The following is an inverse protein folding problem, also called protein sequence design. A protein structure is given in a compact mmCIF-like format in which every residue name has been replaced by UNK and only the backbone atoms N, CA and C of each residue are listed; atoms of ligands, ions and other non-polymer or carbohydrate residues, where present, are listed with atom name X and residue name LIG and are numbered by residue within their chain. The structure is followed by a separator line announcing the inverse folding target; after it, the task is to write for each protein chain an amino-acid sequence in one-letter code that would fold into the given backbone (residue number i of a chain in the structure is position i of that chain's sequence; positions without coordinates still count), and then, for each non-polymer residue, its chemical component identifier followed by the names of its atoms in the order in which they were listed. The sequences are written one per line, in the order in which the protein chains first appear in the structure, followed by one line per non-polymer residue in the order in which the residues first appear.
data_IF_002578911132
#
_entry.id   IF_002578911132
#
_cell.length_a   1.000
_cell.length_b   1.000
_cell.length_c   1.000
_cell.angle_alpha   90.00
_cell.angle_beta   90.00
_cell.angle_gamma   90.00
#
_symmetry.space_group_name_H-M   'P 1'
#
loop_
_entity.id
_entity.type
_entity.pdbx_description
1 polymer ?
#
# COMPACT_ATOMS: atom_id res chain seq x y z
N UNK A 1 -10.93 -27.75 -11.09
CA UNK A 1 -9.76 -28.01 -11.92
C UNK A 1 -10.19 -27.12 -13.28
N UNK A 2 -9.15 -26.42 -13.83
CA UNK A 2 -9.05 -25.83 -15.32
C UNK A 2 -8.73 -27.05 -16.29
N UNK A 3 -9.75 -27.21 -17.26
CA UNK A 3 -9.45 -28.46 -18.20
C UNK A 3 -9.47 -29.50 -17.64
N UNK A 4 -9.92 -30.07 -16.41
CA UNK A 4 -9.73 -31.79 -15.95
C UNK A 4 -8.39 -31.51 -15.36
N UNK A 5 -7.34 -30.71 -15.18
CA UNK A 5 -6.24 -30.35 -14.21
C UNK A 5 -6.65 -29.67 -12.84
N UNK A 6 -6.24 -30.81 -11.85
CA UNK A 6 -6.27 -30.30 -10.38
C UNK A 6 -5.73 -29.31 -10.33
N UNK A 7 -5.87 -27.92 -9.54
CA UNK A 7 -5.11 -27.11 -8.98
C UNK A 7 -4.78 -27.81 -7.14
N UNK A 8 -3.63 -27.88 -7.31
CA UNK A 8 -3.09 -28.22 -5.57
C UNK A 8 -2.78 -26.68 -4.86
N UNK A 9 -2.70 -26.23 -3.96
CA UNK A 9 -2.62 -25.18 -3.20
C UNK A 9 -1.47 -25.35 -2.29
N UNK A 10 -0.49 -24.56 -2.27
CA UNK A 10 0.42 -24.86 -1.06
C UNK A 10 0.59 -23.33 -0.17
N UNK A 11 0.37 -23.59 0.89
CA UNK A 11 0.24 -22.39 2.14
C UNK A 11 1.40 -22.36 3.09
N UNK A 12 2.35 -20.58 3.40
CA UNK A 12 2.94 -21.08 4.35
C UNK A 12 3.01 -19.32 4.97
N UNK A 13 2.25 -19.57 6.13
CA UNK A 13 2.55 -18.28 6.71
C UNK A 13 3.76 -17.94 7.09
N UNK A 14 3.76 -16.52 7.04
CA UNK A 14 4.98 -15.45 6.88
C UNK A 14 5.08 -14.54 7.88
N UNK A 15 4.04 -14.40 8.79
CA UNK A 15 3.46 -13.57 9.89
C UNK A 15 3.87 -11.75 9.50
N UNK A 16 3.83 -11.58 8.03
CA UNK A 16 3.56 -10.32 7.45
C UNK A 16 5.52 -9.98 7.95
N UNK A 17 6.33 -10.79 7.65
CA UNK A 17 7.77 -10.86 8.10
C UNK A 17 8.43 -11.33 6.62
N UNK A 18 9.50 -10.37 5.85
CA UNK A 18 9.74 -10.17 4.84
C UNK A 18 10.59 -11.50 4.52
N UNK A 19 11.70 -11.70 5.58
CA UNK A 19 12.86 -12.56 5.69
C UNK A 19 11.81 -14.11 5.29
N UNK A 20 10.67 -14.36 6.72
CA UNK A 20 9.56 -16.10 6.20
C UNK A 20 9.18 -15.75 4.99
N UNK A 21 8.88 -14.58 4.59
CA UNK A 21 8.84 -14.56 2.99
C UNK A 21 9.57 -15.24 1.60
N UNK A 22 10.57 -14.36 1.98
CA UNK A 22 11.61 -15.27 1.38
C UNK A 22 11.99 -16.70 1.66
N UNK A 23 11.96 -17.55 2.83
CA UNK A 23 12.01 -18.36 2.86
C UNK A 23 10.74 -19.85 2.66
N UNK A 24 9.35 -19.26 2.68
CA UNK A 24 8.59 -19.91 2.17
C UNK A 24 8.71 -19.63 0.69
N UNK A 25 9.07 -18.46 -0.29
CA UNK A 25 9.63 -18.75 -1.36
C UNK A 25 10.03 -20.11 -1.92
N UNK A 26 11.51 -19.91 -0.80
CA UNK A 26 12.09 -21.29 -1.79
C UNK A 26 12.16 -22.31 -1.35
N UNK A 27 11.43 -22.72 0.35
CA UNK A 27 10.38 -23.75 0.28
C UNK A 27 9.71 -24.26 -0.99
N UNK A 28 8.38 -23.72 -0.76
CA UNK A 28 7.29 -23.63 -2.11
C UNK A 28 8.32 -23.84 -3.45
N UNK A 29 8.98 -23.17 -3.92
CA UNK A 29 10.00 -23.32 -4.92
C UNK A 29 10.48 -24.78 -5.28
N UNK A 30 10.73 -25.22 -4.71
CA UNK A 30 11.35 -26.68 -4.40
C UNK A 30 10.29 -28.08 -4.21
N UNK A 31 9.30 -27.26 -3.75
CA UNK A 31 8.36 -28.66 -4.35
C UNK A 31 7.59 -28.13 -5.57
N UNK A 32 8.07 -27.01 -6.51
CA UNK A 32 7.59 -26.98 -7.85
C UNK A 32 6.22 -26.08 -8.10
N UNK A 33 6.55 -25.17 -7.31
CA UNK A 33 5.07 -23.99 -7.54
C UNK A 33 5.15 -23.40 -9.03
N UNK A 34 4.36 -23.46 -9.43
CA UNK A 34 3.88 -22.92 -11.08
C UNK A 34 3.75 -21.66 -11.27
N UNK A 35 3.35 -20.89 -9.56
CA UNK A 35 3.33 -19.29 -9.40
C UNK A 35 3.57 -19.30 -8.07
N UNK A 36 3.21 -17.89 -7.99
CA UNK A 36 3.57 -17.38 -5.94
C UNK A 36 2.32 -16.39 -6.45
N UNK A 37 2.17 -16.15 -4.93
CA UNK A 37 1.31 -14.96 -3.95
C UNK A 37 1.72 -14.84 -3.42
N UNK A 38 2.54 -13.52 -2.91
CA UNK A 38 3.52 -13.44 -1.94
C UNK A 38 2.66 -12.77 -0.73
N UNK A 39 1.38 -12.10 -1.32
CA UNK A 39 0.57 -11.35 -0.09
C UNK A 39 1.01 -10.27 0.99
N UNK A 40 2.45 -10.05 0.69
CA UNK A 40 2.62 -8.79 1.16
C UNK A 40 3.76 -7.90 0.31
N UNK A 41 4.11 -6.90 0.17
CA UNK A 41 4.47 -5.90 -0.51
C UNK A 41 6.16 -6.33 -0.46
N UNK A 42 6.49 -6.29 0.81
CA UNK A 42 7.64 -6.40 1.59
C UNK A 42 8.30 -7.71 0.84
N UNK A 43 8.10 -9.25 0.60
CA UNK A 43 8.60 -10.16 0.22
C UNK A 43 8.07 -10.00 -0.93
N UNK A 44 6.80 -9.53 -2.00
CA UNK A 44 7.10 -9.13 -3.23
C UNK A 44 8.46 -8.33 -3.49
N UNK A 45 8.96 -7.40 -3.23
CA UNK A 45 10.36 -6.81 -3.62
C UNK A 45 11.26 -7.37 -3.43
N UNK A 46 11.55 -8.23 -2.05
CA UNK A 46 12.54 -9.43 -2.05
C UNK A 46 12.66 -10.60 -2.67
N UNK A 47 11.76 -10.99 -3.73
CA UNK A 47 11.44 -12.36 -4.46
C UNK A 47 11.41 -11.69 -5.94
N UNK A 48 11.42 -10.37 -6.23
CA UNK A 48 11.17 -9.75 -7.72
C UNK A 48 12.19 -9.89 -8.53
N UNK A 49 13.50 -10.20 -7.77
CA UNK A 49 14.59 -10.26 -8.62
C UNK A 49 14.57 -12.05 -8.40
N UNK A 50 14.81 -12.91 -7.77
CA UNK A 50 14.83 -14.54 -8.29
C UNK A 50 13.56 -14.67 -8.90
N UNK A 51 12.91 -14.09 -9.31
CA UNK A 51 11.25 -14.91 -9.91
C UNK A 51 11.77 -15.03 -11.07
N UNK A 52 12.61 -14.28 -12.22
CA UNK A 52 12.89 -14.60 -13.48
C UNK A 52 13.74 -15.50 -13.53
N UNK A 53 15.04 -15.98 -12.17
CA UNK A 53 15.81 -16.93 -12.38
C UNK A 53 15.19 -18.16 -12.45
N UNK A 54 14.16 -18.46 -11.30
CA UNK A 54 13.27 -19.34 -11.06
C UNK A 54 12.36 -19.22 -11.79
N UNK A 55 12.38 -18.39 -12.83
CA UNK A 55 11.03 -19.15 -13.84
C UNK A 55 9.42 -19.08 -13.30
N UNK A 56 9.26 -18.33 -12.18
CA UNK A 56 8.25 -18.68 -11.18
C UNK A 56 7.12 -17.37 -11.49
N UNK A 57 6.29 -17.21 -11.97
CA UNK A 57 5.70 -16.09 -12.05
C UNK A 57 4.98 -15.85 -10.11
N UNK A 58 5.19 -14.01 -10.01
CA UNK A 58 4.85 -13.41 -8.76
C UNK A 58 3.49 -12.76 -9.25
N UNK A 59 2.36 -13.10 -9.09
CA UNK A 59 1.13 -12.62 -9.15
C UNK A 59 0.69 -11.94 -7.36
N UNK A 60 0.34 -10.17 -8.01
CA UNK A 60 0.24 -9.89 -6.97
C UNK A 60 -1.65 -9.14 -7.10
N UNK A 61 -2.13 -9.33 -6.01
CA UNK A 61 -3.41 -8.79 -6.57
C UNK A 61 -4.00 -7.38 -5.39
N UNK A 62 -3.81 -6.38 -5.66
CA UNK A 62 -3.57 -4.76 -5.41
C UNK A 62 -2.54 -4.16 -4.46
N UNK A 63 -1.48 -5.23 -4.21
CA UNK A 63 -0.41 -4.66 -3.32
C UNK A 63 0.96 -4.97 -4.17
N UNK A 64 2.04 -4.59 -3.81
CA UNK A 64 3.40 -4.10 -4.70
C UNK A 64 3.96 -5.14 -4.94
N UNK A 65 4.24 -4.29 -6.42
CA UNK A 65 5.39 -4.05 -6.65
C UNK A 65 4.86 -2.66 -7.70
N UNK A 66 4.56 -0.99 -7.23
CA UNK A 66 4.05 -0.55 -8.45
C UNK A 66 4.64 -0.41 -9.70
N UNK A 67 6.20 -0.12 -9.83
CA UNK A 67 6.90 -0.82 -11.04
C UNK A 67 6.69 -1.15 -11.56
N UNK A 68 6.21 -2.48 -11.33
CA UNK A 68 6.06 -3.90 -12.04
C UNK A 68 4.76 -3.53 -13.07
N UNK A 69 3.94 -2.44 -13.21
CA UNK A 69 3.13 -1.90 -14.33
C UNK A 69 4.06 -1.95 -15.22
N UNK A 70 5.32 -1.73 -15.56
CA UNK A 70 6.42 -1.91 -16.71
C UNK A 70 6.68 -3.07 -16.97
N UNK A 71 5.96 -3.84 -17.56
CA UNK A 71 6.32 -5.27 -18.31
C UNK A 71 7.46 -5.79 -18.91
N UNK A 72 7.84 -4.82 -19.88
CA UNK A 72 9.05 -4.44 -20.39
C UNK A 72 10.00 -4.79 -19.40
N UNK A 73 10.31 -4.00 -17.95
CA UNK A 73 11.52 -4.40 -17.12
C UNK A 73 11.50 -5.55 -16.45
N UNK A 74 9.59 -5.80 -15.77
CA UNK A 74 9.20 -6.62 -14.33
C UNK A 74 8.67 -7.86 -15.33
N UNK A 75 9.26 -8.65 -16.24
CA UNK A 75 8.19 -9.29 -17.25
C UNK A 75 8.22 -10.71 -15.92
N UNK A 76 8.20 -11.10 -15.34
CA UNK A 76 7.60 -12.08 -14.32
C UNK A 76 6.91 -11.58 -12.70
N UNK A 77 6.37 -10.31 -12.76
CA UNK A 77 5.86 -9.96 -12.18
C UNK A 77 4.40 -9.46 -12.42
N UNK A 78 3.14 -9.51 -12.38
CA UNK A 78 2.06 -9.74 -12.40
C UNK A 78 1.12 -8.99 -11.69
N UNK A 79 0.82 -7.49 -11.37
CA UNK A 79 0.12 -7.05 -10.67
C UNK A 79 -1.18 -7.16 -11.21
N UNK A 80 -2.41 -7.65 -10.65
CA UNK A 80 -3.50 -7.63 -10.18
C UNK A 80 -4.41 -6.75 -10.23
N UNK A 81 -5.38 -5.96 -10.75
CA UNK A 81 -6.21 -5.27 -9.80
C UNK A 81 -5.87 -3.69 -9.70
N UNK A 82 -4.47 -3.44 -10.62
CA UNK A 82 -3.92 -2.28 -10.27
C UNK A 82 -2.91 -1.90 -8.82
N UNK A 83 -2.38 -0.96 -8.95
CA UNK A 83 -1.30 -0.76 -7.64
C UNK A 83 -1.36 0.42 -7.35
N UNK A 84 -0.37 0.47 -6.05
CA UNK A 84 -0.59 1.77 -5.10
C UNK A 84 -0.35 3.35 -5.91
N UNK A 85 0.23 3.33 -6.84
CA UNK A 85 0.34 4.47 -7.48
C UNK A 85 -1.04 4.66 -8.06
N UNK A 86 -1.43 3.84 -8.87
CA UNK A 86 -2.36 3.94 -9.59
C UNK A 86 -3.58 4.47 -8.32
N UNK A 87 -3.90 3.50 -7.36
CA UNK A 87 -4.75 4.17 -5.61
C UNK A 87 -4.56 5.44 -5.34
N UNK A 88 -3.52 5.76 -5.00
CA UNK A 88 -3.27 7.13 -4.54
C UNK A 88 -3.13 8.24 -5.30
N UNK A 89 -3.15 7.78 -6.87
CA UNK A 89 -3.13 9.08 -8.13
C UNK A 89 -4.84 9.11 -7.80
N UNK A 90 -5.82 8.17 -7.77
CA UNK A 90 -7.16 8.14 -7.76
C UNK A 90 -7.79 8.68 -6.82
N UNK A 91 -7.70 8.73 -5.56
CA UNK A 91 -7.68 9.64 -4.42
C UNK A 91 -7.71 10.79 -4.61
N UNK A 92 -6.11 11.22 -5.00
CA UNK A 92 -5.94 12.56 -4.86
C UNK A 92 -6.14 13.40 -6.15
N UNK A 93 -7.31 12.72 -7.82
CA UNK A 93 -7.83 13.16 -8.38
C UNK A 93 -9.57 13.17 -7.53
N UNK A 94 -10.17 12.23 -7.19
CA UNK A 94 -11.45 12.19 -6.44
C UNK A 94 -11.49 13.56 -5.09
N UNK A 95 -10.40 13.96 -4.60
CA UNK A 95 -10.19 14.97 -3.99
C UNK A 95 -9.95 16.18 -4.45
N UNK A 96 -9.42 16.49 -5.10
CA UNK A 96 -9.17 17.62 -6.69
C UNK A 96 -10.48 17.54 -7.15
N UNK A 97 -11.53 16.51 -8.01
CA UNK A 97 -12.85 16.58 -8.27
C UNK A 97 -13.91 17.71 -7.33
N UNK A 98 -13.39 16.28 -6.03
CA UNK A 98 -14.47 17.55 -5.05
C UNK A 98 -14.35 18.93 -4.70
N UNK A 99 -13.25 18.88 -4.50
CA UNK A 99 -12.60 20.72 -4.83
C UNK A 99 -12.97 21.70 -5.28
N UNK A 100 -13.46 21.18 -6.79
CA UNK A 100 -13.28 22.16 -8.39
C UNK A 100 -12.07 22.42 -8.82
N UNK A 101 -10.90 21.22 -8.89
CA UNK A 101 -10.34 20.84 -9.69
C UNK A 101 -8.67 20.82 -8.95
N UNK A 102 -7.21 20.73 -9.99
CA UNK A 102 -6.00 20.33 -9.32
C UNK A 102 -5.55 21.76 -8.38
N UNK A 103 -5.86 22.76 -9.21
CA UNK A 103 -5.34 23.96 -8.54
C UNK A 103 -6.00 24.56 -7.57
N UNK A 104 -7.07 23.77 -6.66
CA UNK A 104 -7.87 24.02 -6.02
C UNK A 104 -6.98 23.56 -4.41
N UNK A 105 -6.09 22.75 -5.04
CA UNK A 105 -5.03 21.90 -4.00
C UNK A 105 -3.46 22.72 -3.37
N UNK A 106 -3.66 23.56 -4.34
CA UNK A 106 -2.37 24.73 -3.78
C UNK A 106 -2.27 25.40 -2.50
N UNK A 107 -1.67 25.23 -1.96
CA UNK A 107 -1.43 25.52 -0.56
C UNK A 107 -2.55 24.74 0.34
N UNK A 108 -2.84 23.63 0.01
CA UNK A 108 -3.56 22.36 0.81
C UNK A 108 -2.59 21.67 1.68
N UNK A 109 -3.19 21.13 2.85
CA UNK A 109 -2.47 20.05 3.40
C UNK A 109 -3.10 18.51 3.39
N UNK A 110 -1.90 17.98 3.12
CA UNK A 110 -2.78 16.59 2.76
C UNK A 110 -1.72 15.38 3.97
N UNK A 111 -2.31 15.06 4.79
CA UNK A 111 -1.62 14.19 6.26
C UNK A 111 -1.61 12.70 5.44
N UNK A 112 -0.36 12.06 5.16
CA UNK A 112 -0.60 10.73 4.43
C UNK A 112 -0.28 10.22 6.31
N UNK A 113 -0.84 8.62 6.44
CA UNK A 113 -1.20 8.42 7.79
C UNK A 113 -0.69 6.78 7.18
N UNK A 114 0.51 6.29 7.68
CA UNK A 114 0.91 5.12 6.72
C UNK A 114 1.31 4.14 7.52
N UNK A 115 1.30 2.60 7.39
CA UNK A 115 1.68 1.34 8.10
C UNK A 115 3.40 1.65 8.00
N UNK A 116 4.44 1.92 8.75
CA UNK A 116 5.34 1.71 9.03
C UNK A 116 6.34 0.31 8.62
N UNK A 117 5.86 0.18 6.74
CA UNK A 117 6.17 -1.08 6.35
C UNK A 117 6.52 -0.62 4.84
N UNK A 118 6.86 -1.58 3.74
CA UNK A 118 7.11 -1.50 2.60
C UNK A 118 5.51 -1.06 1.71
N UNK A 119 4.54 -1.85 2.40
CA UNK A 119 3.83 -1.22 1.86
C UNK A 119 2.65 -0.04 2.08
N UNK A 120 2.92 0.58 3.48
CA UNK A 120 2.83 2.01 3.71
C UNK A 120 3.63 3.10 3.02
N UNK A 121 4.61 2.53 2.78
CA UNK A 121 5.56 3.36 1.52
C UNK A 121 5.39 3.87 0.60
N UNK A 122 4.83 2.43 0.28
CA UNK A 122 5.01 2.80 -1.96
C UNK A 122 4.18 3.38 -2.55
N UNK A 123 3.10 4.51 -2.36
CA UNK A 123 2.28 5.78 -2.57
C UNK A 123 3.22 6.74 -2.07
N UNK A 124 4.00 6.71 -1.35
CA UNK A 124 4.89 7.96 -1.11
C UNK A 124 5.43 9.21 -1.97
N UNK A 125 6.46 8.25 -3.12
CA UNK A 125 7.28 9.02 -4.29
C UNK A 125 5.97 9.67 -4.91
N UNK A 126 5.19 9.02 -5.48
CA UNK A 126 3.88 9.67 -6.55
C UNK A 126 3.08 10.83 -5.82
N UNK A 127 3.06 10.25 -4.16
CA UNK A 127 2.22 11.54 -3.54
C UNK A 127 3.06 12.92 -3.47
N UNK A 128 4.20 12.75 -3.32
CA UNK A 128 5.53 13.44 -3.08
C UNK A 128 5.68 14.25 -4.81
N UNK A 129 5.39 13.85 -6.01
CA UNK A 129 5.45 13.83 -7.54
C UNK A 129 4.43 14.52 -7.36
N UNK A 130 3.55 14.84 -7.18
CA UNK A 130 2.12 15.09 -7.15
C UNK A 130 1.85 16.35 -6.45
N UNK A 131 2.40 16.50 -4.98
CA UNK A 131 3.02 17.35 -4.42
C UNK A 131 3.64 18.34 -5.10
N UNK A 132 5.04 18.31 -5.70
CA UNK A 132 5.37 19.51 -6.30
C UNK A 132 4.58 19.69 -7.40
N UNK A 133 4.04 18.95 -8.44
CA UNK A 133 3.17 19.45 -9.46
C UNK A 133 2.03 19.84 -9.20
N UNK A 134 1.30 20.21 -7.71
CA UNK A 134 0.39 20.82 -7.66
C UNK A 134 -0.05 21.79 -6.44
N UNK A 135 1.57 21.90 -5.76
CA UNK A 135 1.49 22.63 -4.71
C UNK A 135 0.84 22.50 -3.34
N UNK A 136 0.63 21.66 -3.40
CA UNK A 136 0.10 21.10 -1.47
C UNK A 136 0.84 20.22 -0.94
N UNK A 137 0.87 20.72 0.46
CA UNK A 137 2.09 20.37 1.52
C UNK A 137 1.66 18.99 1.63
N UNK A 138 2.27 17.91 1.86
CA UNK A 138 2.55 16.49 2.10
C UNK A 138 3.43 16.19 3.48
N UNK A 139 2.50 15.51 3.93
CA UNK A 139 2.63 15.47 5.51
C UNK A 139 2.77 13.97 5.63
N UNK A 140 4.28 13.54 6.22
CA UNK A 140 4.44 11.74 6.40
C UNK A 140 4.31 11.81 7.86
N UNK A 141 3.28 10.53 8.32
CA UNK A 141 3.19 10.31 9.52
C UNK A 141 3.19 8.63 9.51
N UNK A 142 4.42 8.22 10.05
CA UNK A 142 4.03 6.47 10.08
C UNK A 142 3.68 6.47 11.27
N UNK A 143 3.24 5.24 11.03
CA UNK A 143 2.55 4.32 12.53
C UNK A 143 3.09 2.96 12.09
N UNK A 144 3.78 2.45 13.65
CA UNK A 144 4.35 1.36 14.05
C UNK A 144 3.45 -0.24 13.32
N UNK A 145 4.26 -1.17 13.32
CA UNK A 145 3.13 -2.20 13.37
C UNK A 145 3.15 -2.61 15.01
N UNK A 146 1.92 -2.90 15.25
CA UNK A 146 0.80 -3.61 14.36
C UNK A 146 -0.15 -2.16 14.41
N UNK A 147 0.00 -1.50 14.61
CA UNK A 147 -0.91 -0.05 14.40
C UNK A 147 -1.62 0.42 15.65
N UNK A 148 -1.75 -0.05 16.36
CA UNK A 148 -2.53 0.35 18.01
C UNK A 148 -2.03 1.24 18.38
N UNK A 149 -0.43 2.13 18.77
CA UNK A 149 -0.62 3.21 19.41
C UNK A 149 -0.23 4.47 18.19
N UNK A 150 -1.03 5.18 18.81
CA UNK A 150 -2.08 6.45 17.27
C UNK A 150 -2.17 7.03 17.90
N UNK A 151 -2.05 7.63 19.52
CA UNK A 151 -2.24 8.42 20.27
C UNK A 151 -1.81 9.98 19.56
N UNK A 152 -0.40 9.51 19.86
CA UNK A 152 0.28 10.79 19.48
C UNK A 152 0.37 11.27 18.00
N UNK A 153 -0.05 10.67 16.66
CA UNK A 153 -0.19 10.84 15.40
C UNK A 153 -1.27 11.70 15.84
N UNK A 154 -2.62 11.42 15.82
CA UNK A 154 -3.62 12.05 15.87
C UNK A 154 -3.80 13.41 16.82
N UNK A 155 -2.89 13.62 18.11
CA UNK A 155 -2.87 14.60 18.62
C UNK A 155 -1.92 15.54 17.25
N UNK A 156 -1.01 15.14 16.65
CA UNK A 156 -0.31 16.03 15.78
C UNK A 156 -1.05 16.35 14.84
N UNK A 157 -2.14 15.17 14.23
CA UNK A 157 -2.97 15.98 12.92
C UNK A 157 -3.89 17.33 13.59
N UNK A 158 -4.31 17.29 14.79
CA UNK A 158 -5.11 17.86 15.61
C UNK A 158 -4.56 18.90 15.33
N UNK A 159 -2.91 19.17 15.46
CA UNK A 159 -2.48 20.74 15.95
C UNK A 159 -2.14 21.50 14.75
N UNK A 160 -1.97 20.48 13.90
CA UNK A 160 -1.66 20.49 12.30
C UNK A 160 -2.50 20.89 11.61
N UNK A 161 -3.82 20.22 11.56
CA UNK A 161 -5.19 20.47 11.39
C UNK A 161 -4.84 20.14 9.37
N UNK A 162 -4.78 19.19 9.04
CA UNK A 162 -4.19 18.60 8.05
C UNK A 162 -6.06 19.12 7.19
N UNK A 163 -5.75 19.24 5.32
CA UNK A 163 -6.96 19.62 5.07
C UNK A 163 -7.92 18.22 4.75
N UNK A 164 -7.12 17.14 4.41
CA UNK A 164 -7.56 15.51 4.19
C UNK A 164 -6.29 14.45 4.97
N UNK A 165 -6.94 13.66 5.16
CA UNK A 165 -5.64 12.09 5.81
C UNK A 165 -6.59 11.16 4.85
N UNK A 166 -4.86 10.98 3.93
CA UNK A 166 -4.65 9.64 3.57
C UNK A 166 -4.75 8.56 4.64
N UNK A 167 -5.34 7.50 4.55
CA UNK A 167 -5.18 6.21 5.54
C UNK A 167 -4.84 5.30 4.33
N UNK A 168 -3.47 4.74 5.06
CA UNK A 168 -2.64 3.73 4.03
C UNK A 168 -2.00 2.56 5.40
N UNK A 169 -3.41 2.34 5.70
CA UNK A 169 -3.06 0.82 6.87
C UNK A 169 -3.80 -0.42 6.66
N UNK A 170 -3.33 -1.11 7.39
CA UNK A 170 -4.72 -2.52 6.91
C UNK A 170 -4.41 -3.23 8.79
N UNK A 171 -5.64 -3.93 8.94
CA UNK A 171 -5.92 -4.65 10.15
C UNK A 171 -6.65 -3.94 11.32
N UNK A 172 -6.10 -3.96 12.46
CA UNK A 172 -5.79 -3.72 13.49
C UNK A 172 -5.84 -1.41 13.70
N UNK A 173 -5.24 -1.37 12.90
CA UNK A 173 -4.46 0.20 12.62
C UNK A 173 -5.31 0.78 12.12
N UNK A 174 -6.38 0.42 10.86
CA UNK A 174 -7.37 1.42 10.62
C UNK A 174 -8.68 1.53 11.24
N UNK A 175 -9.43 0.75 12.21
CA UNK A 175 -9.91 0.89 13.31
C UNK A 175 -9.53 1.81 14.54
N UNK A 176 -8.58 1.36 14.67
CA UNK A 176 -7.56 2.33 15.73
C UNK A 176 -7.51 3.95 15.15
N UNK A 177 -7.13 3.89 13.82
CA UNK A 177 -6.76 5.39 12.84
C UNK A 177 -8.65 6.11 13.11
N UNK A 178 -9.34 5.11 12.85
CA UNK A 178 -11.27 6.01 13.03
C UNK A 178 -11.48 6.22 14.51
N UNK A 179 -11.31 5.36 15.54
CA UNK A 179 -11.36 5.57 16.69
C UNK A 179 -10.56 7.08 17.23
N UNK A 180 -9.13 7.16 16.96
CA UNK A 180 -8.35 8.40 17.17
C UNK A 180 -8.54 9.58 17.07
N UNK A 181 -9.05 9.09 15.62
CA UNK A 181 -9.61 10.54 14.72
C UNK A 181 -11.13 11.42 15.11
N UNK A 182 -12.39 10.24 15.71
CA UNK A 182 -13.42 10.84 16.42
C UNK A 182 -12.81 11.29 17.99
N UNK A 183 -12.20 10.43 18.15
CA UNK A 183 -11.26 11.35 19.90
C UNK A 183 -10.79 12.67 19.82
N UNK A 184 -10.30 13.05 18.58
CA UNK A 184 -9.58 13.98 18.19
C UNK A 184 -10.24 15.43 17.48
N UNK A 185 -11.49 14.60 17.06
CA UNK A 185 -12.86 15.68 16.45
C UNK A 185 -12.08 16.10 15.10
N UNK A 186 -11.20 14.93 14.51
CA UNK A 186 -10.85 15.39 12.90
C UNK A 186 -12.19 14.52 12.26
N UNK A 187 -12.50 15.36 11.24
CA UNK A 187 -13.62 15.13 10.36
C UNK A 187 -13.97 14.16 9.44
N UNK A 188 -14.56 13.16 9.32
CA UNK A 188 -14.53 11.54 8.79
C UNK A 188 -14.65 12.12 6.81
N UNK A 189 -15.20 12.85 6.35
CA UNK A 189 -15.69 13.30 5.58
C UNK A 189 -14.33 13.90 4.81
N UNK A 190 -13.18 14.15 5.44
CA UNK A 190 -11.86 14.74 5.16
C UNK A 190 -10.96 13.30 4.93
N UNK A 191 -11.16 12.06 5.36
CA UNK A 191 -10.12 11.13 5.56
C UNK A 191 -10.97 9.86 4.09
N UNK A 192 -9.55 9.49 3.28
CA UNK A 192 -9.38 8.32 2.83
C UNK A 192 -8.88 7.86 2.84
N UNK A 193 -9.15 6.16 2.07
CA UNK A 193 -8.33 5.06 2.19
C UNK A 193 -8.49 4.29 0.66
N UNK A 194 -7.22 3.97 0.77
CA UNK A 194 -7.06 2.64 0.14
C UNK A 194 -8.15 1.31 0.34
N UNK A 195 -8.04 0.56 -0.67
CA UNK A 195 -8.60 -0.53 -0.54
C UNK A 195 -8.17 -2.03 0.29
N UNK A 196 -7.52 -1.71 1.52
CA UNK A 196 -6.68 -2.46 2.50
C UNK A 196 -7.14 -1.56 3.97
N UNK A 197 -7.80 0.06 3.54
CA UNK A 197 -8.10 0.87 4.67
C UNK A 197 -9.43 1.19 4.88
#
# INVERSE_FOLDING_TARGET
GINGVKIAFEECETGYDTGRGVECYERLKGKGASFVQPLSTGATFAITEKAPADKIPLISIGYGRSESQDGGIFKWNFPIAGTYWVASDAILQAIAKKEGGWDKLKGKKIALVYHDSPYGKEPIPLLQERAKMHGYELQLLPVTHPGVEQKATWLQIRQQKPDFVLLWGWGVMNSTAVKEAVATGYPRDKMYGGWYA
#
